data_IF_326236518775
#
_entry.id   IF_326236518775
#
_cell.length_a   1.000
_cell.length_b   1.000
_cell.length_c   1.000
_cell.angle_alpha   90.00
_cell.angle_beta   90.00
_cell.angle_gamma   90.00
#
_symmetry.space_group_name_H-M   'P 1'
#
loop_
_entity.id
_entity.type
_entity.pdbx_description
1 polymer ?
#
# COMPACT_ATOMS: atom_id res chain seq x y z
N UNK A 1 -13.19 17.51 -20.68
CA UNK A 1 -12.36 16.78 -20.69
C UNK A 1 -10.98 17.87 -20.38
N UNK A 2 -10.03 17.48 -19.12
CA UNK A 2 -8.94 18.53 -19.17
C UNK A 2 -7.60 18.17 -19.94
N UNK A 3 -7.15 19.53 -20.23
CA UNK A 3 -6.06 19.80 -21.18
C UNK A 3 -4.69 19.16 -20.00
N UNK A 4 -4.09 18.24 -21.25
CA UNK A 4 -2.57 18.05 -20.58
C UNK A 4 -1.81 19.50 -19.82
N UNK A 5 -2.02 20.13 -20.48
CA UNK A 5 -1.60 21.40 -19.38
C UNK A 5 -1.60 22.02 -18.07
N UNK A 6 -3.22 21.76 -18.33
CA UNK A 6 -3.81 21.93 -17.00
C UNK A 6 -3.79 20.49 -16.16
N UNK A 7 -3.61 19.56 -16.48
CA UNK A 7 -3.64 18.29 -15.62
C UNK A 7 -2.08 18.13 -15.30
N UNK A 8 -1.17 18.64 -16.15
CA UNK A 8 0.17 18.86 -15.26
C UNK A 8 0.30 19.92 -14.24
N UNK A 9 -0.37 21.33 -14.62
CA UNK A 9 -0.38 22.04 -13.21
C UNK A 9 -1.21 21.56 -11.90
N UNK A 10 -2.35 20.89 -11.93
CA UNK A 10 -2.51 20.24 -10.92
C UNK A 10 -1.69 18.89 -9.89
N UNK A 11 -1.11 18.43 -10.84
CA UNK A 11 0.15 17.14 -10.61
C UNK A 11 0.90 18.35 -9.90
N UNK A 12 1.54 19.41 -10.18
CA UNK A 12 2.58 20.36 -9.88
C UNK A 12 2.05 20.71 -8.28
N UNK A 13 1.04 21.04 -8.53
CA UNK A 13 0.18 21.76 -7.20
C UNK A 13 0.21 20.69 -6.55
N UNK A 14 -0.19 19.89 -6.57
CA UNK A 14 -0.48 18.14 -5.47
C UNK A 14 1.16 17.70 -5.17
N UNK A 15 1.66 18.14 -5.74
CA UNK A 15 3.41 17.64 -5.73
C UNK A 15 3.65 18.60 -4.28
N UNK A 16 3.38 19.90 -4.29
CA UNK A 16 4.14 21.28 -3.67
C UNK A 16 3.27 21.09 -2.50
N UNK A 17 1.51 21.66 -2.58
CA UNK A 17 1.03 21.44 -1.67
C UNK A 17 0.59 20.14 -0.71
N UNK A 18 0.50 18.62 -1.37
CA UNK A 18 -0.16 17.39 -0.85
C UNK A 18 -1.74 17.55 -0.79
N UNK A 19 -2.25 18.19 -1.12
CA UNK A 19 -3.76 18.84 -1.43
C UNK A 19 -4.28 19.27 -3.09
N UNK A 20 -5.46 18.89 -2.89
CA UNK A 20 -5.92 19.34 -4.13
C UNK A 20 -7.75 19.29 -3.52
N UNK A 21 -8.22 20.51 -4.20
CA UNK A 21 -9.58 20.74 -4.25
C UNK A 21 -10.60 19.60 -4.28
N UNK A 22 -11.89 18.68 -4.18
CA UNK A 22 -12.32 18.09 -4.77
C UNK A 22 -12.69 17.59 -5.74
N UNK A 23 -12.80 19.04 -6.59
CA UNK A 23 -13.20 18.72 -8.02
C UNK A 23 -12.15 18.75 -8.62
N UNK A 24 -11.07 19.25 -8.40
CA UNK A 24 -9.61 19.35 -8.91
C UNK A 24 -9.36 17.62 -9.18
N UNK A 25 -9.15 17.03 -8.15
CA UNK A 25 -9.26 15.29 -7.80
C UNK A 25 -10.41 14.62 -9.28
N UNK A 26 -11.21 14.86 -9.50
CA UNK A 26 -12.39 14.38 -10.15
C UNK A 26 -11.88 14.88 -11.30
N UNK A 27 -11.40 15.96 -11.50
CA UNK A 27 -10.84 16.40 -13.06
C UNK A 27 -9.94 15.25 -13.45
N UNK A 28 -8.93 15.06 -12.63
CA UNK A 28 -7.11 15.31 -13.06
C UNK A 28 -7.73 13.61 -12.92
N UNK A 29 -8.49 12.66 -12.20
CA UNK A 29 -9.00 11.38 -12.50
C UNK A 29 -9.59 11.12 -13.49
N UNK A 30 -10.80 11.70 -13.92
CA UNK A 30 -11.36 11.50 -15.24
C UNK A 30 -10.89 11.52 -16.59
N UNK A 31 -9.95 12.88 -16.49
CA UNK A 31 -9.58 12.89 -17.57
C UNK A 31 -7.64 12.55 -18.05
N UNK A 32 -7.76 11.59 -17.22
CA UNK A 32 -6.10 10.87 -16.70
C UNK A 32 -5.92 10.35 -18.33
N UNK A 33 -5.10 10.92 -19.51
CA UNK A 33 -4.96 10.01 -20.27
C UNK A 33 -3.49 9.45 -20.62
N UNK A 34 -3.12 8.50 -21.27
CA UNK A 34 -1.64 8.09 -20.74
C UNK A 34 -0.23 8.78 -20.87
N UNK A 35 -0.30 9.94 -21.34
CA UNK A 35 0.82 11.06 -21.28
C UNK A 35 0.34 11.65 -19.85
N UNK A 36 -0.56 12.19 -19.51
CA UNK A 36 -0.51 12.91 -17.81
C UNK A 36 -0.36 11.64 -16.91
N UNK A 37 -0.68 10.30 -17.21
CA UNK A 37 -0.25 9.25 -16.22
C UNK A 37 1.22 9.19 -16.45
N UNK A 38 1.81 9.19 -17.34
CA UNK A 38 3.66 9.30 -17.20
C UNK A 38 3.98 10.45 -16.44
N UNK A 39 4.03 11.68 -17.14
CA UNK A 39 4.14 12.91 -16.49
C UNK A 39 3.40 12.45 -14.56
N UNK A 40 2.72 12.53 -14.15
CA UNK A 40 2.46 11.64 -12.93
C UNK A 40 3.51 11.05 -12.32
N UNK A 41 3.35 9.81 -12.76
CA UNK A 41 4.48 8.94 -12.40
C UNK A 41 5.74 9.39 -12.49
N UNK A 42 6.28 10.20 -13.16
CA UNK A 42 7.36 10.65 -13.31
C UNK A 42 8.15 11.66 -11.96
N UNK A 43 7.13 12.57 -11.64
CA UNK A 43 7.04 13.85 -10.72
C UNK A 43 7.03 12.80 -9.01
N UNK A 44 6.06 11.56 -9.23
CA UNK A 44 5.78 11.07 -7.82
C UNK A 44 7.13 10.29 -7.66
N UNK A 45 7.67 9.41 -8.99
CA UNK A 45 9.27 9.32 -8.60
C UNK A 45 10.19 10.51 -7.89
N UNK A 46 10.29 11.12 -8.91
CA UNK A 46 11.05 12.36 -8.52
C UNK A 46 11.11 12.84 -6.66
N UNK A 47 9.96 12.63 -6.17
CA UNK A 47 9.29 13.23 -5.24
C UNK A 47 9.92 12.17 -3.87
N UNK A 48 9.54 10.89 -4.33
CA UNK A 48 9.87 9.48 -3.30
C UNK A 48 11.75 9.28 -3.49
N UNK A 49 12.15 9.41 -4.63
CA UNK A 49 14.12 9.23 -4.56
C UNK A 49 14.55 10.58 -3.71
N UNK A 50 13.74 11.63 -3.87
CA UNK A 50 14.48 12.96 -2.37
C UNK A 50 14.04 12.51 -1.70
N UNK A 51 12.75 12.09 -0.95
CA UNK A 51 12.44 11.80 0.48
C UNK A 51 13.57 10.52 1.46
N UNK A 52 13.33 9.11 0.03
CA UNK A 52 14.03 7.63 0.22
C UNK A 52 15.19 6.98 -0.56
N UNK A 53 15.36 7.98 -1.61
CA UNK A 53 16.84 7.85 -2.21
C UNK A 53 15.97 6.40 -2.92
N UNK A 54 17.14 5.88 -3.84
CA UNK A 54 16.05 4.45 -3.94
C UNK A 54 15.96 3.00 -3.55
N UNK A 55 16.03 3.17 -1.89
CA UNK A 55 16.25 1.91 -1.09
C UNK A 55 14.86 1.94 -1.21
N UNK A 56 14.27 1.04 -1.02
CA UNK A 56 12.64 0.07 -1.24
C UNK A 56 12.99 -0.54 0.55
N UNK A 57 11.67 -0.39 1.07
CA UNK A 57 12.10 -1.07 2.45
C UNK A 57 10.80 -2.03 2.15
N UNK A 58 11.67 -3.22 2.87
CA UNK A 58 10.97 -4.58 2.47
C UNK A 58 9.97 -5.21 4.78
N UNK A 59 8.89 -5.31 4.12
CA UNK A 59 8.08 -5.83 5.79
C UNK A 59 8.30 -6.97 5.86
N UNK A 60 8.61 -7.91 6.89
CA UNK A 60 8.05 -9.03 6.90
C UNK A 60 6.74 -9.01 7.38
N UNK A 61 6.15 -10.29 6.82
CA UNK A 61 4.78 -9.95 7.30
C UNK A 61 4.40 -11.65 7.83
N UNK A 62 3.79 -11.77 9.36
CA UNK A 62 3.61 -12.81 10.30
C UNK A 62 2.55 -12.99 10.18
N UNK A 63 1.33 -13.73 10.00
CA UNK A 63 0.32 -13.63 9.92
C UNK A 63 0.18 -15.14 11.33
N UNK A 64 -0.11 -14.83 12.44
CA UNK A 64 -0.11 -14.98 13.99
C UNK A 64 -1.54 -15.79 13.69
N UNK A 65 -2.43 -15.72 13.20
CA UNK A 65 -3.67 -16.55 13.65
C UNK A 65 -4.54 -16.15 12.76
N UNK A 66 -5.55 -17.30 11.86
CA UNK A 66 -7.15 -16.86 11.19
C UNK A 66 -7.97 -17.13 11.45
N UNK A 67 -8.16 -16.89 12.70
CA UNK A 67 -9.32 -17.05 13.56
C UNK A 67 -9.72 -15.58 13.15
N UNK A 68 -11.20 -15.39 12.65
CA UNK A 68 -11.91 -14.25 12.11
C UNK A 68 -13.25 -14.09 13.28
N UNK A 69 -13.72 -12.90 14.13
CA UNK A 69 -14.88 -13.11 14.59
C UNK A 69 -15.89 -12.48 13.87
N UNK A 70 -15.33 -11.89 12.86
CA UNK A 70 -16.00 -11.33 11.42
C UNK A 70 -16.11 -12.09 10.54
N UNK A 71 -17.57 -11.35 9.71
CA UNK A 71 -18.39 -12.66 9.03
C UNK A 71 -18.51 -12.20 7.39
N UNK A 72 -17.65 -11.25 7.09
CA UNK A 72 -17.46 -10.74 6.08
C UNK A 72 -17.45 -11.17 4.58
N UNK A 73 -17.91 -11.27 3.66
CA UNK A 73 -18.19 -12.32 2.21
C UNK A 73 -17.03 -11.92 2.01
N UNK A 74 -15.69 -11.27 1.86
CA UNK A 74 -14.87 -10.76 1.25
C UNK A 74 -13.50 -12.26 1.57
N UNK A 75 -13.45 -12.44 2.58
CA UNK A 75 -12.48 -13.22 3.82
C UNK A 75 -13.13 -14.62 3.12
N UNK A 76 -11.86 -15.60 3.05
CA UNK A 76 -11.85 -17.00 3.08
C UNK A 76 -11.97 -17.30 4.52
N UNK A 77 -11.11 -16.27 5.59
CA UNK A 77 -11.40 -17.09 6.78
C UNK A 77 -12.84 -15.78 7.84
N UNK A 78 -13.22 -16.00 7.02
CA UNK A 78 -14.41 -15.43 7.86
C UNK A 78 -15.03 -16.23 9.11
N UNK A 79 -15.75 -15.67 10.00
CA UNK A 79 -16.15 -16.72 11.00
C UNK A 79 -16.97 -17.92 10.43
N UNK A 80 -18.35 -17.72 9.96
CA UNK A 80 -19.10 -18.93 9.38
C UNK A 80 -18.12 -20.06 8.35
N UNK A 81 -17.27 -19.69 7.80
CA UNK A 81 -16.46 -20.71 6.88
C UNK A 81 -16.17 -21.99 7.63
N UNK A 82 -16.46 -22.68 7.50
CA UNK A 82 -16.28 -23.55 8.47
C UNK A 82 -15.18 -24.98 7.53
N UNK A 83 -15.07 -24.34 6.24
CA UNK A 83 -13.73 -25.40 5.62
C UNK A 83 -12.33 -24.93 5.70
N UNK A 84 -12.03 -23.85 6.82
CA UNK A 84 -11.29 -22.96 6.72
C UNK A 84 -10.35 -23.93 7.67
N UNK A 85 -8.88 -24.49 7.90
CA UNK A 85 -8.30 -24.92 8.89
C UNK A 85 -7.72 -23.81 9.46
N UNK A 86 -8.17 -24.06 11.05
CA UNK A 86 -7.77 -22.72 11.91
C UNK A 86 -6.49 -23.15 12.78
N UNK A 87 -5.33 -21.89 12.98
CA UNK A 87 -4.63 -22.44 13.20
C UNK A 87 -4.47 -20.72 14.27
N UNK A 88 -3.60 -21.01 15.51
CA UNK A 88 -2.79 -20.15 16.02
C UNK A 88 -1.87 -20.30 16.29
N UNK A 89 -0.56 -19.40 16.34
CA UNK A 89 0.69 -19.24 16.17
C UNK A 89 1.15 -18.96 18.04
N UNK A 90 1.63 -20.23 18.70
CA UNK A 90 2.26 -19.39 20.08
C UNK A 90 3.23 -18.56 19.60
N UNK A 91 3.79 -17.94 21.18
CA UNK A 91 4.64 -17.18 21.24
C UNK A 91 6.24 -17.44 20.69
N UNK A 92 6.48 -18.81 21.31
CA UNK A 92 7.68 -19.18 20.72
C UNK A 92 7.68 -19.58 18.80
N UNK A 93 6.89 -19.48 18.54
CA UNK A 93 6.69 -19.68 16.81
C UNK A 93 6.79 -18.07 16.16
N UNK A 94 6.23 -17.32 16.83
CA UNK A 94 5.95 -16.24 16.22
C UNK A 94 7.57 -15.41 16.28
N UNK A 95 8.13 -15.90 17.72
CA UNK A 95 9.66 -15.68 17.69
C UNK A 95 10.60 -16.25 16.66
N UNK A 96 10.49 -17.39 16.02
CA UNK A 96 11.15 -17.99 15.37
C UNK A 96 10.80 -17.44 14.15
N UNK A 97 9.75 -16.78 13.86
CA UNK A 97 9.63 -16.22 12.66
C UNK A 97 10.19 -15.20 12.32
N UNK A 98 10.08 -13.85 13.80
CA UNK A 98 11.02 -12.80 13.53
C UNK A 98 12.61 -12.89 13.51
N UNK A 99 12.97 -14.16 14.29
CA UNK A 99 14.73 -14.75 14.23
C UNK A 99 14.89 -14.92 12.74
N UNK A 100 14.04 -15.82 12.10
CA UNK A 100 14.47 -16.47 11.13
C UNK A 100 14.23 -15.03 9.92
N UNK A 101 13.24 -14.45 9.67
CA UNK A 101 13.05 -12.93 8.83
C UNK A 101 14.30 -11.76 9.15
N UNK A 102 14.83 -11.92 10.45
CA UNK A 102 15.84 -11.05 10.58
C UNK A 102 17.35 -11.53 9.94
N UNK A 103 17.48 -12.78 9.68
CA UNK A 103 18.24 -13.37 9.51
C UNK A 103 18.72 -13.09 7.61
N UNK A 104 17.14 -13.28 7.54
CA UNK A 104 17.17 -13.23 5.85
C UNK A 104 17.11 -11.49 5.52
N UNK A 105 17.39 -10.79 6.34
CA UNK A 105 17.61 -9.01 6.24
C UNK A 105 16.34 -8.05 6.49
N UNK A 106 15.21 -8.57 7.34
CA UNK A 106 13.79 -8.24 7.41
C UNK A 106 14.57 -7.24 8.57
N UNK A 107 13.54 -6.04 8.66
CA UNK A 107 14.13 -5.03 9.92
C UNK A 107 12.43 -4.63 10.69
N UNK A 108 11.66 -4.95 9.72
CA UNK A 108 10.42 -4.57 10.29
C UNK A 108 9.26 -5.69 10.02
N UNK A 109 8.52 -6.18 11.07
CA UNK A 109 7.44 -7.00 10.82
C UNK A 109 5.93 -6.86 11.04
N UNK A 110 5.13 -7.09 10.23
CA UNK A 110 3.60 -7.02 10.53
C UNK A 110 2.93 -8.02 10.73
N UNK A 111 2.55 -7.91 12.27
CA UNK A 111 1.65 -9.24 12.70
C UNK A 111 -0.10 -8.78 12.35
N UNK A 112 -0.67 -9.97 11.62
CA UNK A 112 -1.72 -10.00 11.06
C UNK A 112 -2.47 -11.24 11.35
#
# INVERSE_FOLDING_TARGET
MISFKEGCGLIDRLADTQSLERQEWIRLIRGRTPELSEYLFTRAREIRIRHYGHSIYIRGLIEFTNYCRNDCYYCGIRRSNRNANRYRLTKEQILSCCDTGYRLGFRTFVLQ
#
